data_IF_642196107663
#
_entry.id   IF_642196107663
#
_cell.length_a   1.000
_cell.length_b   1.000
_cell.length_c   1.000
_cell.angle_alpha   90.00
_cell.angle_beta   90.00
_cell.angle_gamma   90.00
#
_symmetry.space_group_name_H-M   'P 1'
#
loop_
_entity.id
_entity.type
_entity.pdbx_description
1 polymer ?
#
# COMPACT_ATOMS: atom_id res chain seq x y z
N UNK A 1 -9.80 -2.25 -24.10
CA UNK A 1 -9.43 -1.45 -22.83
C UNK A 1 -10.22 -0.01 -23.23
N UNK A 2 -11.41 0.19 -22.14
CA UNK A 2 -12.27 1.33 -22.30
C UNK A 2 -11.16 2.78 -21.69
N UNK A 3 -11.63 3.71 -22.63
CA UNK A 3 -10.62 5.33 -21.65
C UNK A 3 -11.60 5.22 -21.04
N UNK A 4 -12.18 5.34 -20.47
CA UNK A 4 -13.36 5.66 -19.53
C UNK A 4 -12.88 4.85 -18.29
N UNK A 5 -12.15 3.54 -18.18
CA UNK A 5 -11.42 2.44 -17.50
C UNK A 5 -10.19 3.48 -17.09
N UNK A 6 -9.76 3.55 -17.85
CA UNK A 6 -8.40 4.27 -17.85
C UNK A 6 -8.10 5.20 -17.07
N UNK A 7 -9.30 6.70 -17.62
CA UNK A 7 -9.09 7.81 -16.80
C UNK A 7 -9.89 7.09 -15.27
N UNK A 8 -10.25 6.72 -14.92
CA UNK A 8 -10.61 6.08 -13.25
C UNK A 8 -9.53 5.78 -12.72
N UNK A 9 -8.53 5.17 -13.28
CA UNK A 9 -7.52 4.10 -12.54
C UNK A 9 -6.50 5.58 -12.64
N UNK A 10 -6.26 6.22 -13.78
CA UNK A 10 -5.35 7.59 -13.51
C UNK A 10 -6.01 8.27 -12.73
N UNK A 11 -6.80 8.72 -12.10
CA UNK A 11 -7.37 9.75 -11.19
C UNK A 11 -6.94 9.39 -9.94
N UNK A 12 -7.57 7.98 -9.78
CA UNK A 12 -7.51 6.67 -8.42
C UNK A 12 -5.63 7.20 -7.97
N UNK A 13 -5.19 6.85 -9.08
CA UNK A 13 -3.75 6.73 -9.22
C UNK A 13 -3.17 8.16 -8.38
N UNK A 14 -3.49 9.07 -9.11
CA UNK A 14 -3.34 10.09 -8.64
C UNK A 14 -3.56 10.96 -7.23
N UNK A 15 -4.65 10.72 -6.81
CA UNK A 15 -5.09 10.48 -5.54
C UNK A 15 -4.43 9.69 -4.43
N UNK A 16 -4.29 8.32 -4.49
CA UNK A 16 -3.01 7.64 -3.61
C UNK A 16 -2.06 8.20 -3.56
N UNK A 17 -1.43 8.33 -4.84
CA UNK A 17 0.03 8.82 -4.55
C UNK A 17 0.40 10.16 -3.98
N UNK A 18 -0.56 11.18 -3.85
CA UNK A 18 -0.41 12.51 -3.23
C UNK A 18 -0.91 11.69 -1.88
N UNK A 19 -2.03 11.29 -1.09
CA UNK A 19 -2.61 10.56 0.12
C UNK A 19 -0.98 9.90 0.52
N UNK A 20 -0.47 9.09 -0.19
CA UNK A 20 0.53 8.17 0.41
C UNK A 20 1.75 9.32 0.86
N UNK A 21 2.10 10.56 -0.26
CA UNK A 21 2.92 11.24 0.20
C UNK A 21 2.39 12.40 1.55
N UNK A 22 1.57 12.54 1.19
CA UNK A 22 1.26 13.45 2.76
C UNK A 22 1.06 12.95 3.96
N UNK A 23 0.78 11.88 4.20
CA UNK A 23 0.60 10.33 5.19
C UNK A 23 1.90 10.25 5.49
N UNK A 24 2.91 9.63 4.74
CA UNK A 24 4.23 8.95 4.90
C UNK A 24 4.97 10.33 5.06
N UNK A 25 4.74 11.38 4.82
CA UNK A 25 5.74 12.35 5.49
C UNK A 25 5.32 13.22 6.74
N UNK A 26 3.85 13.34 7.16
CA UNK A 26 3.52 13.12 8.32
C UNK A 26 3.73 12.61 9.56
N UNK A 27 3.90 11.03 9.70
CA UNK A 27 4.41 9.56 9.85
C UNK A 27 5.78 9.94 9.99
N UNK A 28 6.96 10.15 9.19
CA UNK A 28 7.89 10.16 9.22
C UNK A 28 8.42 11.66 10.10
N UNK A 29 8.02 12.64 10.12
CA UNK A 29 8.02 13.88 11.28
C UNK A 29 8.10 14.06 12.47
N UNK A 30 6.68 12.95 12.98
CA UNK A 30 6.52 13.21 14.39
C UNK A 30 7.07 11.72 14.59
N UNK A 31 7.17 10.91 14.28
CA UNK A 31 7.92 9.54 14.93
C UNK A 31 9.66 9.23 14.31
N UNK A 32 10.45 9.92 14.83
CA UNK A 32 11.73 9.71 14.90
C UNK A 32 12.04 8.18 15.30
N UNK A 33 11.92 7.55 14.33
CA UNK A 33 12.85 6.05 14.50
C UNK A 33 13.89 5.76 13.46
N UNK A 34 14.51 4.52 13.94
CA UNK A 34 15.88 4.07 13.07
C UNK A 34 16.03 4.63 12.28
N UNK A 35 14.61 4.00 11.15
CA UNK A 35 14.47 3.95 9.68
C UNK A 35 12.60 4.65 9.53
N UNK A 36 13.09 5.03 8.07
CA UNK A 36 11.70 5.60 7.41
C UNK A 36 10.64 4.53 8.16
N UNK A 37 9.37 5.09 8.60
CA UNK A 37 8.16 4.07 8.77
C UNK A 37 7.06 4.72 8.07
N UNK A 38 7.45 5.41 7.75
CA UNK A 38 5.87 6.19 6.55
C UNK A 38 5.65 4.99 5.58
N UNK A 39 6.69 4.79 5.05
CA UNK A 39 5.91 3.98 3.56
C UNK A 39 5.92 2.15 4.12
N UNK A 40 6.75 1.87 5.04
CA UNK A 40 6.30 0.91 6.20
C UNK A 40 5.09 0.67 6.47
N UNK A 41 4.27 1.68 7.24
CA UNK A 41 2.84 1.97 7.70
C UNK A 41 2.32 1.88 6.50
N UNK A 42 2.33 2.94 5.35
CA UNK A 42 1.31 3.00 4.25
C UNK A 42 1.03 1.31 3.16
N UNK A 43 2.06 0.96 3.16
CA UNK A 43 2.54 -0.76 2.34
C UNK A 43 1.45 -1.43 3.55
N UNK A 44 1.81 -1.64 4.15
CA UNK A 44 0.61 -2.27 5.33
C UNK A 44 -0.15 -2.07 5.23
N UNK A 45 -0.77 -0.63 5.62
CA UNK A 45 -2.62 -0.51 5.66
C UNK A 45 -2.97 -0.75 4.18
N UNK A 46 -2.32 -0.61 3.29
CA UNK A 46 -2.97 -0.38 2.23
C UNK A 46 -2.81 -1.62 1.51
N UNK A 47 -2.24 -2.66 1.92
CA UNK A 47 -2.25 -4.25 2.14
C UNK A 47 -3.90 -5.29 2.91
N UNK A 48 -3.30 -4.19 3.94
CA UNK A 48 -4.91 -4.40 5.03
C UNK A 48 -6.18 -3.92 4.01
N UNK A 49 -6.22 -2.86 3.54
CA UNK A 49 -7.56 -2.40 3.20
C UNK A 49 -7.88 -3.32 1.63
N UNK A 50 -6.95 -3.34 1.15
CA UNK A 50 -7.25 -4.19 -0.35
C UNK A 50 -7.48 -5.66 0.41
N UNK A 51 -6.86 -6.01 1.64
CA UNK A 51 -7.70 -7.62 1.99
C UNK A 51 -9.44 -7.07 2.30
N UNK A 52 -9.34 -6.16 3.52
CA UNK A 52 -11.15 -6.20 3.37
C UNK A 52 -11.87 -5.82 2.14
N UNK A 53 -11.31 -5.16 1.20
CA UNK A 53 -12.27 -5.17 -0.03
C UNK A 53 -12.31 -6.28 -0.75
N UNK A 54 -11.35 -6.77 -1.04
CA UNK A 54 -11.76 -8.05 -1.93
C UNK A 54 -11.70 -9.05 -1.24
N UNK A 55 -11.92 -10.13 0.37
CA UNK A 55 -12.29 -10.32 1.16
C UNK A 55 -13.96 -10.24 1.39
N UNK A 56 -14.41 -9.14 1.31
CA UNK A 56 -15.85 -8.27 1.46
C UNK A 56 -16.58 -8.78 0.11
N UNK A 57 -16.11 -8.45 -0.98
CA UNK A 57 -16.10 -9.06 -2.46
C UNK A 57 -16.59 -10.29 -3.12
N UNK A 58 -15.60 -11.73 -2.41
CA UNK A 58 -15.74 -12.51 -2.64
C UNK A 58 -16.89 -13.26 -2.36
N UNK A 59 -17.45 -13.09 -1.31
CA UNK A 59 -18.80 -13.81 -0.73
C UNK A 59 -20.11 -13.15 -1.06
N UNK A 60 -20.19 -11.51 -1.79
CA UNK A 60 -21.55 -11.03 -1.79
C UNK A 60 -21.68 -10.62 -2.80
N UNK A 61 -20.55 -10.13 -4.12
CA UNK A 61 -20.72 -9.11 -5.58
C UNK A 61 -20.41 -10.38 -6.42
N UNK A 62 -20.29 -10.28 -7.54
CA UNK A 62 -19.71 -10.56 -8.64
C UNK A 62 -18.67 -9.09 -8.79
N UNK A 63 -17.60 -9.19 -9.51
CA UNK A 63 -16.33 -8.20 -8.78
C UNK A 63 -16.52 -7.64 -10.21
N UNK A 64 -17.12 -8.43 -11.28
CA UNK A 64 -17.13 -7.71 -12.54
C UNK A 64 -18.26 -6.73 -12.98
N UNK A 65 -19.29 -6.76 -11.83
CA UNK A 65 -20.67 -5.26 -11.43
C UNK A 65 -20.19 -4.09 -11.18
N UNK A 66 -19.43 -4.07 -10.09
CA UNK A 66 -18.62 -2.99 -9.55
C UNK A 66 -17.42 -1.90 -10.13
N UNK A 67 -18.48 -0.63 -10.93
CA UNK A 67 -17.92 0.18 -11.72
C UNK A 67 -16.76 0.64 -11.23
N UNK A 68 -16.84 0.89 -10.13
CA UNK A 68 -15.78 1.99 -8.78
C UNK A 68 -14.54 0.96 -8.66
N UNK A 69 -14.87 -0.13 -8.66
CA UNK A 69 -13.35 -1.00 -8.30
C UNK A 69 -12.03 -1.11 -8.84
N UNK A 70 -11.98 -0.74 -10.14
CA UNK A 70 -11.12 -0.14 -10.98
C UNK A 70 -10.17 0.91 -10.11
N UNK A 71 -11.21 2.09 -10.23
CA UNK A 71 -10.58 3.22 -9.46
C UNK A 71 -9.83 3.31 -7.89
N UNK A 72 -10.69 1.78 -7.31
CA UNK A 72 -10.36 2.22 -6.15
C UNK A 72 -8.86 1.53 -5.53
N UNK A 73 -9.17 0.49 -6.35
CA UNK A 73 -8.24 -1.42 -6.01
C UNK A 73 -6.93 -0.47 -7.39
N UNK A 74 -7.37 -0.77 -8.09
CA UNK A 74 -6.06 -0.52 -9.52
C UNK A 74 -5.53 0.93 -9.18
N UNK A 75 -6.75 1.87 -9.01
CA UNK A 75 -5.99 3.30 -8.95
C UNK A 75 -5.90 3.81 -7.54
N UNK A 76 -6.78 3.79 -6.51
CA UNK A 76 -5.98 5.05 -5.62
C UNK A 76 -5.42 3.49 -4.90
N UNK A 77 -5.52 2.28 -4.38
CA UNK A 77 -4.26 1.37 -3.59
C UNK A 77 -3.52 0.89 -4.44
N UNK A 78 -3.54 1.13 -5.70
CA UNK A 78 -2.07 1.01 -6.33
C UNK A 78 -1.21 2.02 -6.75
N UNK A 79 -1.79 3.44 -6.46
CA UNK A 79 -0.97 4.67 -6.38
C UNK A 79 -0.81 5.02 -4.56
N UNK A 80 -1.37 4.46 -3.58
CA UNK A 80 -1.43 4.44 -2.58
C UNK A 80 -0.09 3.93 -1.67
N UNK A 81 -0.21 2.35 -2.22
CA UNK A 81 1.09 1.81 -1.96
C UNK A 81 2.63 1.25 -2.89
N UNK A 82 3.40 1.61 -2.52
CA UNK A 82 4.32 1.43 -3.39
C UNK A 82 5.97 0.99 -2.79
N UNK A 83 6.42 -0.22 -3.82
CA UNK A 83 7.24 -1.27 -4.19
C UNK A 83 8.89 -0.55 -4.33
N UNK A 84 8.59 0.73 -5.32
CA UNK A 84 9.67 1.69 -5.79
C UNK A 84 10.20 2.27 -4.63
N UNK A 85 9.09 2.85 -3.64
CA UNK A 85 10.02 3.61 -2.15
C UNK A 85 10.60 3.01 -1.75
N UNK A 86 9.67 2.04 -1.10
CA UNK A 86 10.57 0.77 -0.21
C UNK A 86 11.88 0.16 -0.59
N UNK A 87 12.01 -0.20 -2.13
CA UNK A 87 13.11 -0.55 -2.46
C UNK A 87 14.36 0.17 -2.55
N UNK A 88 13.81 1.53 -2.70
CA UNK A 88 14.74 3.04 -2.52
C UNK A 88 15.76 3.32 -1.20
N UNK A 89 14.71 3.24 0.04
CA UNK A 89 15.11 3.29 0.90
C UNK A 89 15.45 1.98 1.56
N UNK A 90 15.17 0.65 1.48
CA UNK A 90 15.96 0.10 1.70
C UNK A 90 17.48 0.02 1.09
N UNK A 91 17.59 0.46 0.06
CA UNK A 91 18.94 0.75 -0.77
C UNK A 91 19.92 2.04 -0.11
N UNK A 92 19.46 2.48 0.66
CA UNK A 92 20.13 3.59 1.29
C UNK A 92 20.54 3.40 2.85
N UNK A 93 19.71 2.41 3.44
CA UNK A 93 19.59 1.93 4.86
C UNK A 93 21.49 1.18 4.66
N UNK A 94 21.21 0.26 3.48
CA UNK A 94 22.82 -0.69 3.10
C UNK A 94 23.88 0.33 2.75
N UNK A 95 23.53 1.78 1.95
CA UNK A 95 24.54 2.60 1.87
C UNK A 95 25.28 3.19 2.42
N UNK A 96 24.60 3.96 3.95
CA UNK A 96 24.31 3.81 5.25
C UNK A 96 25.09 2.96 6.32
N UNK A 97 25.61 1.86 5.93
CA UNK A 97 26.12 0.87 6.59
C UNK A 97 25.11 0.10 7.38
N UNK A 98 23.39 0.51 7.28
CA UNK A 98 22.99 -0.18 8.31
C UNK A 98 21.95 -1.08 8.22
N UNK A 99 23.17 -2.33 7.96
CA UNK A 99 22.58 -3.28 7.05
C UNK A 99 21.35 -4.30 7.87
N UNK A 100 21.61 -3.99 9.46
CA UNK A 100 20.60 -4.98 10.29
C UNK A 100 19.08 -4.38 10.38
N UNK A 101 19.06 -2.79 10.40
CA UNK A 101 17.90 -2.16 9.79
C UNK A 101 17.79 -2.61 8.50
N UNK A 102 18.32 -2.59 7.48
CA UNK A 102 17.66 -2.62 6.11
C UNK A 102 17.00 -4.05 6.08
N UNK A 103 17.82 -5.07 6.50
CA UNK A 103 17.32 -6.35 6.96
C UNK A 103 15.77 -6.64 7.57
N UNK A 104 15.75 -5.60 8.99
CA UNK A 104 14.66 -5.52 9.66
C UNK A 104 13.70 -4.92 8.85
N UNK A 105 13.43 -4.15 7.88
CA UNK A 105 12.81 -2.80 7.02
C UNK A 105 12.36 -4.18 5.98
N UNK A 106 12.85 -4.78 5.51
CA UNK A 106 12.39 -5.52 4.20
C UNK A 106 11.47 -6.63 5.16
N UNK A 107 12.37 -7.61 6.04
CA UNK A 107 11.03 -8.60 6.79
C UNK A 107 9.56 -7.84 7.55
N UNK A 108 10.00 -6.69 7.96
CA UNK A 108 8.46 -6.29 8.75
C UNK A 108 7.83 -5.70 7.34
N UNK A 109 8.46 -5.35 5.84
CA UNK A 109 7.35 -4.76 5.09
C UNK A 109 6.42 -6.00 4.63
N UNK A 110 7.36 -7.42 4.17
CA UNK A 110 6.64 -7.94 3.23
C UNK A 110 5.69 -8.75 4.17
N UNK A 111 6.50 -9.19 5.50
CA UNK A 111 5.72 -10.21 6.82
C UNK A 111 4.20 -8.84 7.04
N UNK A 112 4.50 -7.90 7.21
CA UNK A 112 3.37 -7.20 7.73
C UNK A 112 2.31 -6.87 6.35
N UNK A 113 2.87 -6.59 5.09
CA UNK A 113 1.85 -6.40 4.16
C UNK A 113 0.99 -7.65 3.53
N UNK A 114 1.81 -9.16 3.58
CA UNK A 114 0.96 -10.32 3.50
C UNK A 114 0.27 -10.35 4.80
N UNK A 115 0.53 -10.66 5.83
CA UNK A 115 -0.75 -10.77 7.59
C UNK A 115 -1.55 -9.43 7.00
N UNK A 116 -1.32 -8.24 6.59
CA UNK A 116 -2.08 -7.66 6.63
C UNK A 116 -3.20 -7.76 5.38
N UNK A 117 -2.99 -7.65 4.51
CA UNK A 117 -3.84 -8.59 3.33
C UNK A 117 -4.72 -9.99 3.72
N UNK A 118 -4.17 -10.52 4.82
CA UNK A 118 -4.93 -12.00 5.05
C UNK A 118 -5.80 -11.61 6.16
N UNK A 119 -5.37 -10.59 7.24
CA UNK A 119 -6.31 -10.22 8.49
C UNK A 119 -7.64 -9.65 7.66
N UNK A 120 -7.43 -8.83 6.73
CA UNK A 120 -8.45 -7.91 6.01
C UNK A 120 -9.37 -8.72 6.01
N UNK A 121 -8.55 -9.68 4.62
CA UNK A 121 -9.69 -10.74 4.29
C UNK A 121 -10.29 -11.51 4.89
N UNK A 122 -9.93 -12.04 5.94
CA UNK A 122 -10.47 -12.98 7.38
C UNK A 122 -11.70 -12.14 7.52
N UNK A 123 -11.35 -10.86 8.10
CA UNK A 123 -12.43 -9.85 8.88
C UNK A 123 -13.76 -9.63 8.52
N UNK A 124 -13.81 -9.70 6.97
CA UNK A 124 -14.69 -9.75 6.39
C UNK A 124 -15.33 -10.92 5.62
N UNK A 125 -14.98 -11.92 5.89
CA UNK A 125 -15.26 -12.86 5.54
C UNK A 125 -16.65 -13.94 6.51
#
# INVERSE_FOLDING_TARGET
MNLFLLFQVGMGRALGAISRMLISNYINRNFSLTFLIGILTINILGSFIIGLIMGGMYLKVNLGDIKFLPFLVTGFLGGFTTFSSFSLETLYLFQEGRVTQAISYVALTMTGCLVGVYIGAVLVR
#
